data_IF_022188662676
#
_entry.id   IF_022188662676
#
_cell.length_a   1.000
_cell.length_b   1.000
_cell.length_c   1.000
_cell.angle_alpha   90.00
_cell.angle_beta   90.00
_cell.angle_gamma   90.00
#
_symmetry.space_group_name_H-M   'P 1'
#
loop_
_entity.id
_entity.type
_entity.pdbx_description
1 polymer ?
#
# COMPACT_ATOMS: atom_id res chain seq x y z
N UNK A 1 17.75 -7.20 26.18
CA UNK A 1 18.02 -8.49 25.15
C UNK A 1 16.99 -9.14 24.70
N UNK A 2 16.54 -10.13 25.24
CA UNK A 2 15.61 -10.99 24.65
C UNK A 2 14.20 -10.71 24.37
N UNK A 3 13.84 -9.71 25.22
CA UNK A 3 12.81 -8.76 24.95
C UNK A 3 12.29 -8.14 24.06
N UNK A 4 13.61 -7.03 23.63
CA UNK A 4 13.71 -6.03 22.42
C UNK A 4 13.47 -6.32 21.18
N UNK A 5 13.27 -7.75 20.59
CA UNK A 5 13.14 -8.08 19.40
C UNK A 5 10.95 -8.08 19.07
N UNK A 6 10.78 -9.09 20.81
CA UNK A 6 9.42 -9.01 20.78
C UNK A 6 8.60 -7.51 20.66
N UNK A 7 9.17 -6.52 21.70
CA UNK A 7 8.69 -5.46 21.72
C UNK A 7 8.43 -4.81 20.32
N UNK A 8 9.38 -4.53 19.49
CA UNK A 8 9.63 -4.19 18.37
C UNK A 8 8.67 -4.66 16.96
N UNK A 9 8.57 -6.18 17.34
CA UNK A 9 7.48 -7.25 16.66
C UNK A 9 5.98 -6.77 16.61
N UNK A 10 6.01 -6.81 18.35
CA UNK A 10 4.65 -5.99 18.70
C UNK A 10 4.17 -4.31 18.65
N UNK A 11 5.28 -3.89 18.06
CA UNK A 11 4.62 -2.18 18.10
C UNK A 11 4.45 -1.90 16.29
N UNK A 12 5.14 -3.20 15.45
CA UNK A 12 4.93 -3.42 14.00
C UNK A 12 3.78 -3.69 13.83
N UNK A 13 2.97 -4.58 14.59
CA UNK A 13 1.32 -4.94 14.57
C UNK A 13 0.95 -4.26 14.51
N UNK A 14 1.13 -3.03 15.48
CA UNK A 14 0.30 -1.85 16.23
C UNK A 14 0.39 -0.88 15.15
N UNK A 15 0.94 -0.85 14.44
CA UNK A 15 1.61 0.20 13.50
C UNK A 15 0.95 -0.12 12.21
N UNK A 16 1.13 -1.50 11.70
CA UNK A 16 0.27 -2.20 10.59
C UNK A 16 -1.26 -2.72 10.88
N UNK A 17 -1.81 -2.55 11.81
CA UNK A 17 -3.14 -2.60 11.98
C UNK A 17 -3.36 -0.97 12.26
N UNK A 18 -3.12 -0.16 12.38
CA UNK A 18 -3.59 1.62 12.51
C UNK A 18 -3.12 1.60 10.42
N UNK A 19 -2.12 1.36 10.02
CA UNK A 19 -2.24 1.42 8.85
C UNK A 19 -3.06 0.91 7.92
N UNK A 20 -3.59 -0.59 8.39
CA UNK A 20 -4.55 -0.78 7.18
C UNK A 20 -6.05 -0.23 7.63
N UNK A 21 -6.14 0.24 8.54
CA UNK A 21 -7.31 0.91 9.38
C UNK A 21 -7.57 2.21 8.91
N UNK A 22 -5.98 3.08 8.39
CA UNK A 22 -6.46 4.35 7.74
C UNK A 22 -6.61 3.82 6.30
N UNK A 23 -5.50 2.97 5.54
CA UNK A 23 -6.07 2.40 4.20
C UNK A 23 -7.57 2.35 3.36
N UNK A 24 -8.14 1.63 5.06
CA UNK A 24 -9.36 1.36 4.36
C UNK A 24 -10.09 2.56 4.34
N UNK A 25 -10.30 3.43 5.50
CA UNK A 25 -11.20 4.46 5.86
C UNK A 25 -11.06 5.30 4.70
N UNK A 26 -9.74 6.21 4.25
CA UNK A 26 -9.10 7.28 3.21
C UNK A 26 -9.47 6.79 1.99
N UNK A 27 -8.79 5.46 1.48
CA UNK A 27 -8.93 4.59 0.53
C UNK A 27 -10.53 4.70 -0.65
N UNK A 28 -11.37 5.22 0.11
CA UNK A 28 -12.84 5.03 -0.51
C UNK A 28 -12.95 4.05 -1.69
N UNK A 29 -13.19 2.56 -1.49
CA UNK A 29 -12.64 1.08 -2.06
C UNK A 29 -14.34 1.39 -3.08
N UNK A 30 -15.39 2.02 -2.40
CA UNK A 30 -16.49 1.88 -3.49
C UNK A 30 -15.82 2.84 -4.97
N UNK A 31 -15.76 4.31 -4.63
CA UNK A 31 -15.50 5.07 -5.69
C UNK A 31 -14.11 4.79 -6.52
N UNK A 32 -13.70 3.81 -6.17
CA UNK A 32 -12.39 2.96 -6.96
C UNK A 32 -13.49 1.91 -8.22
N UNK A 33 -14.10 0.98 -7.49
CA UNK A 33 -14.76 0.16 -8.06
C UNK A 33 -15.80 0.73 -9.13
N UNK A 34 -16.31 1.94 -8.69
CA UNK A 34 -17.51 2.56 -9.57
C UNK A 34 -16.41 3.07 -10.80
N UNK A 35 -15.60 3.99 -10.48
CA UNK A 35 -14.79 4.06 -11.79
C UNK A 35 -14.05 3.05 -12.54
N UNK A 36 -13.70 1.95 -11.95
CA UNK A 36 -13.38 1.10 -12.43
C UNK A 36 -14.40 0.15 -13.51
N UNK A 37 -15.03 0.13 -13.14
CA UNK A 37 -16.93 0.00 -13.97
C UNK A 37 -16.99 0.58 -14.88
N UNK A 38 -16.84 2.29 -14.79
CA UNK A 38 -16.91 3.04 -15.93
C UNK A 38 -15.75 3.15 -16.78
N UNK A 39 -14.55 2.66 -16.49
CA UNK A 39 -13.76 2.96 -17.37
C UNK A 39 -13.87 1.19 -18.19
N UNK A 40 -14.42 0.14 -17.92
CA UNK A 40 -14.70 -1.23 -18.04
C UNK A 40 -15.45 -0.64 -19.30
N UNK A 41 -16.73 -0.08 -19.22
CA UNK A 41 -17.81 0.06 -19.79
C UNK A 41 -17.37 0.98 -20.95
N UNK A 42 -16.99 1.87 -20.71
CA UNK A 42 -16.51 3.10 -21.81
C UNK A 42 -15.49 2.11 -22.78
N UNK A 43 -14.50 1.19 -22.40
CA UNK A 43 -13.40 0.69 -23.16
C UNK A 43 -14.17 -0.63 -24.18
N UNK A 44 -15.61 -1.55 -23.46
CA UNK A 44 -16.59 -2.11 -24.22
C UNK A 44 -17.52 -1.77 -25.28
N UNK A 45 -17.87 -0.05 -24.66
CA UNK A 45 -18.61 0.32 -26.09
C UNK A 45 -17.35 1.26 -27.15
N UNK A 46 -16.14 1.30 -26.98
CA UNK A 46 -15.32 1.66 -27.81
C UNK A 46 -15.09 0.55 -28.59
N UNK A 47 -14.61 -0.63 -27.93
CA UNK A 47 -14.31 -1.92 -28.75
C UNK A 47 -15.72 -2.12 -29.73
N UNK A 48 -16.67 -2.32 -29.40
CA UNK A 48 -18.18 -2.49 -30.40
C UNK A 48 -18.38 -1.57 -31.47
N UNK A 49 -18.15 -0.25 -30.77
CA UNK A 49 -18.49 1.14 -31.98
C UNK A 49 -17.64 0.50 -32.91
N UNK A 50 -15.89 0.20 -33.12
CA UNK A 50 -14.46 -0.24 -33.52
C UNK A 50 -15.11 -1.46 -34.62
N UNK A 51 -15.66 -2.04 -34.08
CA UNK A 51 -16.02 -3.43 -34.42
C UNK A 51 -16.80 -3.07 -35.52
N UNK A 52 -18.28 -2.12 -35.32
CA UNK A 52 -19.19 -1.93 -36.41
C UNK A 52 -19.63 -0.71 -36.91
N UNK A 53 -17.85 -0.01 -37.48
CA UNK A 53 -17.44 0.79 -38.03
C UNK A 53 -18.56 1.80 -37.90
N UNK A 54 -19.42 2.05 -36.98
CA UNK A 54 -19.59 3.43 -37.02
C UNK A 54 -19.06 4.75 -36.48
N UNK A 55 -18.79 5.19 -37.31
CA UNK A 55 -18.34 7.09 -37.51
C UNK A 55 -18.75 7.77 -36.48
N UNK A 56 -20.22 7.93 -36.42
CA UNK A 56 -20.67 8.98 -35.66
C UNK A 56 -20.96 7.99 -34.51
N UNK A 57 -21.13 7.01 -34.03
CA UNK A 57 -20.68 6.74 -32.51
C UNK A 57 -19.44 7.06 -32.31
N UNK A 58 -18.17 6.51 -32.97
CA UNK A 58 -16.78 6.39 -33.09
C UNK A 58 -16.48 8.08 -32.33
N UNK A 59 -17.04 9.03 -32.74
CA UNK A 59 -16.62 10.17 -32.64
C UNK A 59 -17.36 10.47 -31.32
N UNK A 60 -18.21 10.03 -30.87
CA UNK A 60 -19.14 10.31 -29.71
C UNK A 60 -18.39 9.60 -28.25
N UNK A 61 -17.27 8.60 -28.70
CA UNK A 61 -16.95 7.80 -27.55
C UNK A 61 -15.55 8.42 -27.67
N UNK A 62 -15.16 9.00 -28.96
CA UNK A 62 -13.50 9.41 -28.68
C UNK A 62 -13.91 10.63 -27.66
N UNK A 63 -15.16 11.72 -27.63
CA UNK A 63 -15.44 13.05 -26.81
C UNK A 63 -15.50 12.28 -25.23
N UNK A 64 -16.10 11.12 -25.02
CA UNK A 64 -15.77 10.36 -23.36
C UNK A 64 -14.77 10.25 -23.14
N UNK A 65 -13.94 9.67 -24.14
CA UNK A 65 -12.20 9.68 -23.79
C UNK A 65 -11.60 10.49 -23.35
N UNK A 66 -11.93 11.80 -23.27
CA UNK A 66 -11.04 12.70 -22.59
C UNK A 66 -11.97 13.21 -21.80
N UNK A 67 -12.42 12.18 -20.85
CA UNK A 67 -13.07 11.48 -19.76
C UNK A 67 -11.88 10.72 -18.66
N UNK A 68 -11.59 9.67 -19.32
CA UNK A 68 -10.86 8.91 -18.93
C UNK A 68 -9.98 9.48 -17.90
N UNK A 69 -8.83 10.17 -18.55
CA UNK A 69 -7.57 10.82 -17.86
C UNK A 69 -8.14 11.44 -16.40
N UNK A 70 -9.16 11.97 -16.23
CA UNK A 70 -10.07 12.43 -15.13
C UNK A 70 -10.21 11.25 -14.39
N UNK A 71 -10.27 10.18 -14.90
CA UNK A 71 -10.74 8.83 -13.70
C UNK A 71 -9.91 8.68 -13.20
N UNK A 72 -9.19 8.07 -14.39
CA UNK A 72 -7.63 7.60 -13.91
C UNK A 72 -7.14 8.80 -12.87
N UNK A 73 -7.02 9.61 -12.61
CA UNK A 73 -6.18 10.58 -11.83
C UNK A 73 -7.10 10.86 -10.40
N UNK A 74 -8.58 10.62 -10.46
CA UNK A 74 -9.21 10.44 -9.17
C UNK A 74 -9.06 9.23 -8.63
N UNK A 75 -9.16 7.89 -9.23
CA UNK A 75 -8.88 6.77 -9.11
C UNK A 75 -7.00 6.60 -8.44
N UNK A 76 -6.08 7.27 -9.26
CA UNK A 76 -5.38 7.40 -8.09
C UNK A 76 -4.74 8.44 -7.11
N UNK A 77 -5.67 9.14 -7.74
CA UNK A 77 -5.63 10.22 -5.95
C UNK A 77 -6.36 9.89 -4.78
N UNK A 78 -7.46 8.80 -5.12
CA UNK A 78 -7.73 7.78 -3.87
C UNK A 78 -7.00 6.91 -3.64
N UNK A 79 -6.22 6.32 -4.22
CA UNK A 79 -4.97 5.00 -3.58
C UNK A 79 -4.23 5.99 -3.22
N UNK A 80 -3.48 7.60 -3.38
CA UNK A 80 -2.55 7.98 -2.74
C UNK A 80 -3.16 8.67 -1.70
N UNK A 81 -4.08 9.46 -1.31
CA UNK A 81 -4.49 9.58 -0.43
C UNK A 81 -4.00 8.92 1.25
N UNK A 82 -4.53 7.59 1.02
CA UNK A 82 -3.80 6.81 2.36
C UNK A 82 -2.50 6.99 2.67
N UNK A 83 -1.63 7.33 0.85
CA UNK A 83 0.06 6.54 1.19
C UNK A 83 0.79 8.27 1.54
N UNK A 84 -0.05 9.34 1.37
CA UNK A 84 0.33 10.81 2.31
C UNK A 84 -0.01 10.80 3.45
N UNK A 85 -0.45 10.05 4.23
CA UNK A 85 -0.71 9.84 5.34
C UNK A 85 -0.08 9.03 5.98
N UNK A 86 0.01 7.63 5.62
CA UNK A 86 1.02 6.35 6.45
C UNK A 86 2.48 6.91 6.04
N UNK A 87 2.96 7.31 5.14
CA UNK A 87 4.34 7.63 4.96
C UNK A 87 5.12 8.68 6.25
N UNK A 88 4.28 9.53 6.06
CA UNK A 88 4.81 10.44 7.03
C UNK A 88 5.19 9.32 8.70
N UNK A 89 4.13 8.71 8.82
CA UNK A 89 4.08 8.46 10.33
C UNK A 89 5.11 7.16 9.92
N UNK A 90 5.31 6.96 8.61
CA UNK A 90 6.57 5.73 8.87
C UNK A 90 7.71 5.85 8.97
N UNK A 91 8.20 7.15 8.27
CA UNK A 91 9.21 7.85 8.48
C UNK A 91 9.75 8.55 9.96
N UNK A 92 8.34 8.88 10.69
CA UNK A 92 8.04 9.16 11.92
C UNK A 92 9.21 7.81 13.28
N UNK A 93 8.88 6.37 12.23
CA UNK A 93 8.96 5.44 13.54
C UNK A 93 10.37 5.58 12.83
N UNK A 94 10.55 5.17 12.20
CA UNK A 94 11.87 4.71 11.55
C UNK A 94 13.50 5.63 11.66
N UNK A 95 12.66 6.97 11.83
CA UNK A 95 13.83 7.95 11.13
C UNK A 95 14.30 8.20 9.59
N UNK A 96 14.78 9.26 9.32
CA UNK A 96 15.47 9.93 8.16
C UNK A 96 16.59 10.25 8.46
N UNK A 97 17.37 9.98 7.22
CA UNK A 97 18.76 10.64 7.16
C UNK A 97 18.54 11.35 6.07
N UNK A 98 18.26 12.69 5.95
CA UNK A 98 18.36 13.77 5.10
C UNK A 98 16.98 13.73 4.10
N UNK A 99 15.51 13.59 4.60
CA UNK A 99 14.00 13.28 4.04
C UNK A 99 14.15 15.09 4.12
N UNK A 100 13.47 15.90 2.99
CA UNK A 100 13.43 17.49 2.99
C UNK A 100 14.58 18.09 4.10
N UNK A 101 15.62 17.47 3.91
CA UNK A 101 16.62 17.97 5.24
C UNK A 101 16.49 18.10 6.31
N UNK A 102 15.23 16.92 7.11
CA UNK A 102 16.00 17.28 8.18
C UNK A 102 16.10 16.00 8.46
N UNK A 103 16.94 15.71 9.69
CA UNK A 103 17.24 14.17 10.02
C UNK A 103 16.78 14.13 11.59
N UNK A 104 15.82 12.80 11.30
CA UNK A 104 15.27 12.53 12.98
C UNK A 104 15.82 10.72 12.80
N UNK A 105 16.31 10.91 14.27
CA UNK A 105 17.11 9.58 14.56
C UNK A 105 15.41 8.28 14.83
N UNK A 106 14.40 8.55 14.36
CA UNK A 106 13.01 7.72 14.19
C UNK A 106 12.51 7.01 15.79
N UNK A 107 11.49 6.95 16.18
CA UNK A 107 10.94 6.39 17.70
C UNK A 107 11.95 5.08 17.74
N UNK A 108 11.81 4.38 16.57
CA UNK A 108 12.23 2.85 16.90
C UNK A 108 13.56 3.17 17.34
N UNK A 109 14.75 3.64 17.17
CA UNK A 109 15.69 3.56 17.58
C UNK A 109 16.36 4.26 18.29
N UNK A 110 15.43 5.54 18.85
CA UNK A 110 15.52 6.28 20.53
C UNK A 110 15.06 5.56 21.21
N UNK A 111 13.93 4.26 20.98
CA UNK A 111 13.52 3.49 22.25
C UNK A 111 14.99 2.18 22.05
N UNK A 112 15.20 2.24 21.16
CA UNK A 112 16.19 0.35 20.94
C UNK A 112 17.21 1.24 20.36
N UNK A 113 18.05 1.73 20.84
CA UNK A 113 19.53 2.04 19.95
C UNK A 113 20.78 0.75 20.27
N UNK A 114 20.66 -0.04 21.26
CA UNK A 114 21.48 -0.96 20.66
C UNK A 114 21.34 -2.41 20.34
N UNK A 115 19.72 -2.25 19.53
CA UNK A 115 19.15 -3.69 19.06
C UNK A 115 19.98 -3.93 17.66
N UNK A 116 20.67 -4.88 17.62
CA UNK A 116 21.15 -5.75 16.38
C UNK A 116 20.35 -7.14 16.13
N UNK A 117 19.95 -7.67 15.12
CA UNK A 117 19.54 -8.69 14.71
C UNK A 117 20.47 -9.29 13.53
N UNK A 118 20.70 -10.57 13.56
CA UNK A 118 21.44 -10.76 12.33
C UNK A 118 20.06 -12.31 11.50
N UNK A 119 19.73 -11.78 10.45
CA UNK A 119 18.65 -12.49 9.35
C UNK A 119 19.64 -13.05 8.61
N UNK A 120 18.92 -14.69 8.57
CA UNK A 120 19.65 -15.88 7.76
C UNK A 120 19.57 -15.07 6.49
N UNK A 121 19.14 -14.46 6.13
CA UNK A 121 18.38 -13.56 4.53
C UNK A 121 19.03 -11.78 4.71
N UNK A 122 19.47 -11.82 3.56
CA UNK A 122 19.68 -10.23 3.17
C UNK A 122 18.23 -9.58 2.42
N UNK A 123 17.92 -8.55 2.96
CA UNK A 123 17.11 -7.88 2.43
C UNK A 123 17.80 -6.70 1.94
N UNK A 124 17.72 -6.72 -0.08
CA UNK A 124 18.42 -5.64 -0.68
C UNK A 124 17.29 -4.55 -1.06
N UNK A 125 16.86 -3.93 0.44
CA UNK A 125 16.24 -2.93 0.15
C UNK A 125 16.42 -0.96 0.38
N UNK A 126 17.93 -1.34 0.11
CA UNK A 126 19.07 -0.19 -0.20
C UNK A 126 18.52 0.74 -1.25
N UNK A 127 17.93 -0.18 -3.08
CA UNK A 127 17.30 0.28 -4.02
C UNK A 127 16.32 1.19 -3.90
N UNK A 128 15.54 0.72 -3.26
CA UNK A 128 14.17 1.03 -3.19
C UNK A 128 13.38 2.37 -2.27
N UNK A 129 14.35 2.31 -1.18
CA UNK A 129 14.06 4.08 -0.86
C UNK A 129 15.45 4.46 -0.23
N UNK A 130 16.39 4.21 -1.03
CA UNK A 130 18.22 5.11 -1.01
C UNK A 130 18.71 5.03 0.73
N UNK A 131 17.83 4.65 1.58
CA UNK A 131 18.47 4.25 2.95
C UNK A 131 19.00 3.16 3.22
N UNK A 132 20.20 3.55 3.25
CA UNK A 132 21.41 2.82 3.91
C UNK A 132 21.48 1.81 5.02
N UNK A 133 20.39 1.70 5.55
CA UNK A 133 19.63 0.91 6.80
C UNK A 133 19.86 -0.15 6.55
N UNK A 134 19.64 -0.79 5.59
CA UNK A 134 19.58 -2.50 5.28
C UNK A 134 20.28 -3.11 4.80
N UNK A 135 22.19 -2.65 4.34
CA UNK A 135 23.05 -3.25 3.69
C UNK A 135 23.92 -4.46 4.30
N UNK A 136 23.56 -4.80 5.49
CA UNK A 136 24.50 -5.37 6.13
C UNK A 136 23.13 -6.95 6.58
N UNK A 137 23.89 -8.00 6.75
CA UNK A 137 22.97 -9.05 7.17
C UNK A 137 22.69 -8.77 8.88
N UNK A 138 23.28 -7.80 9.40
CA UNK A 138 23.08 -7.43 10.84
C UNK A 138 21.91 -6.15 10.78
N UNK A 139 21.22 -6.43 11.05
CA UNK A 139 19.48 -5.39 10.79
C UNK A 139 20.11 -4.22 12.43
N UNK A 140 19.67 -3.91 12.39
CA UNK A 140 19.53 -2.65 13.63
C UNK A 140 18.15 -2.80 13.71
N UNK A 141 17.79 -2.00 14.89
CA UNK A 141 16.19 -1.94 15.09
C UNK A 141 15.16 -1.01 14.22
N UNK A 142 15.62 -0.39 13.09
CA UNK A 142 15.36 0.17 12.17
C UNK A 142 14.72 -1.25 11.21
N UNK A 143 15.73 -1.88 10.78
CA UNK A 143 15.66 -2.90 9.69
C UNK A 143 14.77 -4.11 10.18
N UNK A 144 14.93 -4.36 11.30
CA UNK A 144 13.88 -5.78 12.33
C UNK A 144 12.24 -4.72 12.18
N UNK A 145 12.59 -3.75 12.77
CA UNK A 145 10.95 -2.98 12.56
C UNK A 145 10.08 -3.16 10.88
N UNK A 146 11.11 -2.73 9.95
CA UNK A 146 10.65 -3.20 8.56
C UNK A 146 10.34 -4.28 8.22
N UNK A 147 11.21 -5.43 8.76
CA UNK A 147 10.78 -6.54 8.21
C UNK A 147 9.40 -7.24 8.82
N UNK A 148 9.55 -6.59 10.62
CA UNK A 148 8.44 -7.06 11.01
C UNK A 148 6.75 -6.90 10.39
N UNK A 149 6.93 -5.14 9.77
CA UNK A 149 6.08 -4.63 9.07
C UNK A 149 5.85 -5.22 8.06
N UNK A 150 6.45 -5.75 7.17
CA UNK A 150 6.25 -6.34 6.01
C UNK A 150 5.83 -8.16 6.31
N UNK A 151 5.86 -8.78 7.37
CA UNK A 151 4.87 -9.56 7.82
C UNK A 151 3.88 -9.90 8.16
N UNK A 152 3.97 -8.91 8.29
CA UNK A 152 2.35 -7.81 9.49
C UNK A 152 1.66 -7.85 8.07
N UNK A 153 2.29 -7.21 7.39
CA UNK A 153 1.21 -6.30 6.31
C UNK A 153 0.69 -7.58 5.39
N UNK A 154 1.43 -8.36 5.01
CA UNK A 154 1.32 -9.69 3.87
C UNK A 154 -0.10 -10.78 5.06
N UNK A 155 0.19 -10.85 6.18
CA UNK A 155 -0.50 -11.49 7.26
C UNK A 155 -2.03 -10.87 7.26
N UNK A 156 -1.60 -9.41 7.50
CA UNK A 156 -2.93 -9.04 7.50
C UNK A 156 -4.23 -8.56 6.24
N UNK A 157 -3.17 -8.72 5.20
CA UNK A 157 -4.08 -8.42 3.98
C UNK A 157 -4.18 -9.96 3.49
N UNK A 158 -3.15 -10.93 3.67
CA UNK A 158 -4.07 -12.69 3.54
C UNK A 158 -5.44 -12.86 4.35
N UNK A 159 -5.37 -12.43 5.36
CA UNK A 159 -6.44 -12.77 6.64
C UNK A 159 -7.38 -11.94 5.70
N UNK A 160 -7.89 -10.54 5.54
CA UNK A 160 -8.84 -9.90 4.75
C UNK A 160 -8.99 -10.67 3.74
N UNK A 161 -8.19 -10.96 2.92
CA UNK A 161 -8.85 -11.41 1.49
C UNK A 161 -9.86 -12.58 1.81
N UNK A 162 -9.28 -13.42 2.51
CA UNK A 162 -9.55 -14.94 3.14
C UNK A 162 -11.25 -14.21 3.82
N UNK A 163 -11.53 -13.82 4.50
CA UNK A 163 -12.43 -13.10 5.34
C UNK A 163 -13.68 -12.40 4.40
N UNK A 164 -12.91 -11.68 3.34
CA UNK A 164 -13.66 -10.85 1.88
C UNK A 164 -14.28 -12.46 1.32
N UNK A 165 -14.03 -13.18 0.93
CA UNK A 165 -14.15 -14.53 0.24
C UNK A 165 -15.33 -15.11 0.83
N UNK A 166 -14.51 -15.20 2.11
CA UNK A 166 -15.96 -16.33 3.20
C UNK A 166 -17.02 -15.57 2.83
N UNK A 167 -17.18 -14.37 3.17
CA UNK A 167 -18.35 -13.26 2.94
C UNK A 167 -19.26 -13.69 1.70
N UNK A 168 -18.08 -13.50 0.48
CA UNK A 168 -18.88 -13.67 -0.62
C UNK A 168 -19.49 -14.68 -0.87
N UNK A 169 -19.00 -16.53 -0.45
CA UNK A 169 -18.97 -17.08 -0.59
C UNK A 169 -20.42 -17.94 0.14
N UNK A 170 -20.53 -16.85 1.51
CA UNK A 170 -22.20 -16.81 2.06
C UNK A 170 -22.93 -16.24 1.46
N UNK A 171 -22.86 -15.10 0.68
CA UNK A 171 -23.86 -14.14 -0.26
C UNK A 171 -24.16 -14.69 -1.62
N UNK A 172 -23.58 -15.50 -2.17
CA UNK A 172 -23.93 -16.68 -3.41
C UNK A 172 -24.75 -17.89 -2.64
N UNK A 173 -25.68 -18.31 -2.58
CA UNK A 173 -26.53 -19.51 -2.64
C UNK A 173 -26.19 -19.97 -3.82
N UNK A 174 -26.20 -21.43 -3.73
CA UNK A 174 -25.66 -21.99 -5.00
C UNK A 174 -27.05 -22.29 -5.61
N UNK A 175 -27.12 -21.53 -6.85
CA UNK A 175 -28.60 -21.76 -7.21
C UNK A 175 -27.79 -22.16 -8.72
#
# INVERSE_FOLDING_TARGET
MALDWLAIFFLALIFSLASFEINRKVGNRKRVKEIQKQMNEMQKELQEATKKKDEALLKRLEAKQTELPKLMMEMFSLQFRPLVVVIPLFFLFIGTNGFLGIDFNGIVRILYPNFSITLPFGLHLNEVFSLRILSHSTYGARGFFIVCLMFWGATIELLYTNLVEKKRARKVPSE
#
